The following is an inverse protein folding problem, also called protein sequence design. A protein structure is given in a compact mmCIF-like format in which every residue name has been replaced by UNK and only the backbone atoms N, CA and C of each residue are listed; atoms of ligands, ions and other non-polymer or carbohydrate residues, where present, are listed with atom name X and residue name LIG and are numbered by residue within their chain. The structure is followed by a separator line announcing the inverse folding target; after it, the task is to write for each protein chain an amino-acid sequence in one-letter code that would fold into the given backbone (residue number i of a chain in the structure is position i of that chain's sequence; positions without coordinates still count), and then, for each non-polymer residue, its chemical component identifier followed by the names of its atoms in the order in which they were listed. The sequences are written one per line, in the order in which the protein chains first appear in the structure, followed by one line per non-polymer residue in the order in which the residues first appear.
data_IF_990651212349
#
_entry.id   IF_990651212349
#
_cell.length_a   1.000
_cell.length_b   1.000
_cell.length_c   1.000
_cell.angle_alpha   90.00
_cell.angle_beta   90.00
_cell.angle_gamma   90.00
#
_symmetry.space_group_name_H-M   'P 1'
#
loop_
_entity.id
_entity.type
_entity.pdbx_description
1 polymer ?
#
# COMPACT_ATOMS: atom_id res chain seq x y z
N UNK A 1 9.22 -28.57 6.00
CA UNK A 1 8.11 -28.87 4.88
C UNK A 1 7.78 -27.51 4.31
N UNK A 2 7.33 -26.43 5.73
CA UNK A 2 6.46 -25.05 5.07
C UNK A 2 7.87 -24.36 4.86
N UNK A 3 8.91 -24.25 4.88
CA UNK A 3 9.87 -23.41 4.68
C UNK A 3 11.32 -24.02 3.42
N UNK A 4 11.41 -24.93 3.31
CA UNK A 4 12.39 -25.44 2.09
C UNK A 4 13.40 -25.97 3.33
N UNK A 5 14.75 -26.04 2.07
CA UNK A 5 15.85 -24.91 2.79
C UNK A 5 16.36 -23.84 2.94
N UNK A 6 16.04 -22.93 2.06
CA UNK A 6 15.66 -21.70 1.96
C UNK A 6 15.20 -20.97 3.05
N UNK A 7 14.96 -21.87 3.88
CA UNK A 7 13.98 -21.30 5.39
C UNK A 7 12.81 -19.99 5.14
N UNK A 8 13.06 -19.06 3.91
CA UNK A 8 12.58 -17.76 3.74
C UNK A 8 12.25 -17.04 2.44
N UNK A 9 11.32 -16.57 1.62
CA UNK A 9 12.01 -16.32 0.20
C UNK A 9 11.95 -14.56 0.43
N UNK A 10 12.52 -14.12 -0.27
CA UNK A 10 12.84 -12.84 0.04
C UNK A 10 12.47 -12.15 -1.06
N UNK A 11 11.59 -10.61 -1.39
CA UNK A 11 10.99 -10.62 -2.06
C UNK A 11 12.77 -8.88 -2.28
N UNK A 12 12.68 -8.52 -3.44
CA UNK A 12 13.34 -7.44 -3.77
C UNK A 12 12.08 -6.16 -3.92
N UNK A 13 12.45 -4.92 -3.12
CA UNK A 13 12.19 -3.46 -3.42
C UNK A 13 12.48 -2.83 -3.32
N UNK A 14 11.97 -1.75 -4.54
CA UNK A 14 12.71 -0.63 -4.52
C UNK A 14 11.64 0.47 -5.27
N UNK A 15 11.98 1.92 -5.30
CA UNK A 15 10.78 2.70 -5.54
C UNK A 15 10.77 3.39 -7.44
N UNK A 16 9.85 3.00 -7.59
CA UNK A 16 9.22 3.42 -9.09
C UNK A 16 10.46 4.53 -9.61
N UNK A 17 10.48 6.03 -9.05
CA UNK A 17 11.37 6.95 -9.40
C UNK A 17 12.87 6.82 -9.24
N UNK A 18 13.29 5.61 -8.67
CA UNK A 18 14.65 5.13 -8.56
C UNK A 18 14.70 4.47 -9.87
N UNK A 19 14.07 3.72 -10.17
CA UNK A 19 14.31 2.38 -11.35
C UNK A 19 14.02 3.36 -12.76
N UNK A 20 13.15 4.77 -12.17
CA UNK A 20 13.44 5.98 -13.31
C UNK A 20 14.60 6.35 -13.95
N UNK A 21 15.47 6.67 -12.43
CA UNK A 21 16.73 7.62 -12.36
C UNK A 21 17.45 6.59 -13.22
N UNK A 22 17.26 5.07 -12.85
CA UNK A 22 18.54 4.00 -13.09
C UNK A 22 18.49 3.92 -14.66
N UNK A 23 16.76 4.16 -15.69
CA UNK A 23 16.95 3.57 -16.71
C UNK A 23 17.48 5.12 -17.51
N UNK A 24 17.19 6.32 -16.74
CA UNK A 24 18.01 7.33 -17.63
C UNK A 24 19.17 7.41 -17.69
N UNK A 25 20.43 6.72 -16.09
CA UNK A 25 21.76 6.68 -16.40
C UNK A 25 21.92 6.12 -17.47
N UNK A 26 20.72 4.53 -17.38
CA UNK A 26 21.38 3.72 -18.88
C UNK A 26 21.60 3.98 -19.99
N UNK A 27 20.34 4.67 -20.25
CA UNK A 27 20.25 4.99 -21.63
C UNK A 27 21.28 6.38 -21.78
N UNK A 28 21.22 7.48 -21.22
CA UNK A 28 22.35 8.21 -21.17
C UNK A 28 23.84 7.58 -21.41
N UNK A 29 24.35 6.60 -21.22
CA UNK A 29 25.48 5.78 -20.88
C UNK A 29 25.58 5.43 -22.62
N UNK A 30 24.32 4.61 -23.32
CA UNK A 30 24.21 3.90 -23.97
C UNK A 30 24.25 4.80 -24.98
N UNK A 31 24.15 6.43 -24.77
CA UNK A 31 24.18 7.30 -26.39
C UNK A 31 23.07 7.73 -26.89
N UNK A 32 21.98 7.11 -26.25
CA UNK A 32 20.21 6.62 -26.44
C UNK A 32 19.48 8.12 -26.28
N UNK A 33 20.03 8.97 -25.46
CA UNK A 33 19.52 10.43 -24.95
C UNK A 33 20.11 11.43 -25.61
N UNK A 34 19.14 12.45 -26.28
CA UNK A 34 19.76 13.76 -26.49
C UNK A 34 20.39 14.80 -24.97
N UNK A 35 19.59 15.74 -25.09
CA UNK A 35 20.19 17.12 -23.51
C UNK A 35 19.18 16.41 -22.71
N UNK A 36 17.49 15.68 -23.40
CA UNK A 36 16.54 16.30 -22.35
C UNK A 36 16.75 14.77 -21.79
N UNK A 37 16.53 14.79 -20.26
CA UNK A 37 17.07 13.88 -19.62
C UNK A 37 15.36 12.67 -19.50
N UNK A 38 15.39 11.28 -19.79
CA UNK A 38 14.15 10.38 -19.52
C UNK A 38 13.20 10.69 -18.67
N UNK A 39 13.79 11.20 -18.08
CA UNK A 39 12.46 11.87 -16.48
C UNK A 39 11.45 12.84 -16.77
N UNK A 40 11.98 13.22 -17.98
CA UNK A 40 11.01 14.70 -18.44
C UNK A 40 10.58 14.46 -19.71
N UNK A 41 10.88 12.96 -20.15
CA UNK A 41 9.75 12.78 -21.42
C UNK A 41 8.60 12.32 -20.64
N UNK A 42 7.42 12.28 -21.79
CA UNK A 42 6.04 12.51 -21.78
C UNK A 42 5.30 10.58 -21.52
N UNK A 43 4.50 10.40 -20.78
CA UNK A 43 3.90 9.69 -20.57
C UNK A 43 3.81 8.43 -21.91
N UNK A 44 3.73 9.06 -22.80
CA UNK A 44 3.75 8.54 -25.14
C UNK A 44 4.95 8.19 -25.21
N UNK A 45 5.79 8.76 -24.97
CA UNK A 45 7.23 8.99 -25.08
C UNK A 45 8.12 7.78 -24.53
N UNK A 46 7.80 7.78 -23.00
CA UNK A 46 8.36 6.58 -22.30
C UNK A 46 7.68 5.45 -22.34
N UNK A 47 6.60 5.41 -23.19
CA UNK A 47 5.82 4.08 -23.44
C UNK A 47 6.42 3.86 -24.54
N UNK A 48 6.32 4.37 -25.55
CA UNK A 48 6.79 4.20 -26.87
C UNK A 48 8.52 3.73 -26.95
N UNK A 49 9.63 4.38 -26.28
CA UNK A 49 10.78 3.73 -25.96
C UNK A 49 10.45 2.40 -25.36
N UNK A 50 9.75 2.02 -24.38
CA UNK A 50 9.67 0.56 -23.97
C UNK A 50 8.92 -0.51 -24.18
N UNK A 51 7.93 -0.18 -25.43
CA UNK A 51 7.00 -0.91 -26.31
C UNK A 51 8.72 -1.53 -27.65
N UNK A 52 9.30 -0.27 -27.77
CA UNK A 52 10.21 -0.52 -28.66
C UNK A 52 11.27 -1.63 -27.95
N UNK A 53 11.60 -1.16 -26.95
CA UNK A 53 12.98 -1.96 -26.58
C UNK A 53 12.96 -3.20 -26.25
N UNK A 54 11.25 -3.39 -25.44
CA UNK A 54 10.99 -4.91 -24.54
C UNK A 54 10.90 -6.02 -25.63
N UNK A 55 11.15 -5.81 -26.98
CA UNK A 55 10.79 -6.27 -28.39
C UNK A 55 12.18 -6.72 -29.10
N UNK A 56 13.28 -6.44 -28.20
CA UNK A 56 14.58 -6.53 -28.65
C UNK A 56 15.22 -7.36 -27.49
N UNK A 57 16.14 -8.49 -27.51
CA UNK A 57 16.89 -9.20 -26.75
C UNK A 57 18.21 -8.06 -26.63
N UNK A 58 18.61 -7.41 -27.33
CA UNK A 58 19.98 -6.59 -27.40
C UNK A 58 20.15 -5.96 -26.04
N UNK A 59 20.96 -5.82 -24.79
CA UNK A 59 21.01 -4.81 -23.97
C UNK A 59 21.99 -3.54 -24.61
N UNK A 60 21.69 -2.63 -23.99
CA UNK A 60 21.99 -1.29 -24.08
C UNK A 60 23.75 -1.31 -23.74
N UNK A 61 24.04 -2.13 -22.52
CA UNK A 61 25.54 -1.99 -22.45
C UNK A 61 26.02 -2.72 -22.41
N UNK A 62 27.85 -3.38 -22.99
CA UNK A 62 28.41 -4.06 -22.54
C UNK A 62 28.00 -4.48 -21.31
N UNK A 63 28.34 -5.85 -20.66
CA UNK A 63 28.45 -6.28 -18.97
C UNK A 63 29.72 -5.65 -18.54
N UNK A 64 29.51 -5.11 -17.59
CA UNK A 64 30.76 -4.18 -16.85
C UNK A 64 31.27 -2.87 -17.16
N UNK A 65 30.05 -1.92 -17.56
CA UNK A 65 30.27 -0.91 -18.25
C UNK A 65 29.51 -0.35 -16.79
N UNK A 66 29.79 0.97 -16.06
CA UNK A 66 29.44 1.78 -15.13
C UNK A 66 28.22 2.90 -16.16
N UNK A 67 27.00 2.55 -15.59
CA UNK A 67 26.03 3.68 -16.28
C UNK A 67 25.80 4.54 -15.27
N UNK A 68 25.76 4.62 -14.14
CA UNK A 68 25.57 5.52 -12.85
C UNK A 68 25.71 4.71 -11.74
N UNK A 69 24.93 5.74 -10.55
CA UNK A 69 25.05 4.96 -9.38
C UNK A 69 23.87 4.15 -9.01
N UNK A 70 22.65 5.03 -9.36
CA UNK A 70 20.87 4.21 -9.11
C UNK A 70 21.05 2.86 -10.03
N UNK A 71 21.52 2.71 -11.38
CA UNK A 71 21.67 1.74 -12.13
C UNK A 71 22.21 0.59 -11.87
N UNK A 72 23.60 1.04 -11.66
CA UNK A 72 24.98 0.37 -11.15
C UNK A 72 24.30 -0.79 -10.41
N UNK A 73 23.47 -0.06 -9.17
CA UNK A 73 22.74 -0.89 -7.60
C UNK A 73 21.77 -1.70 -8.46
N UNK A 74 20.97 -1.28 -8.95
CA UNK A 74 20.14 -2.11 -9.45
C UNK A 74 20.51 -3.11 -10.63
N UNK A 75 21.60 -2.91 -11.69
CA UNK A 75 21.76 -3.98 -12.60
C UNK A 75 22.23 -4.99 -11.49
N UNK A 76 23.38 -4.46 -10.69
CA UNK A 76 23.90 -5.53 -9.52
C UNK A 76 23.24 -6.12 -8.74
N UNK A 77 21.99 -5.66 -8.38
CA UNK A 77 21.51 -6.83 -7.27
C UNK A 77 20.59 -7.56 -8.44
N UNK A 78 19.99 -7.46 -9.83
CA UNK A 78 19.23 -8.00 -10.58
C UNK A 78 20.52 -9.34 -11.25
N UNK A 79 21.50 -8.78 -11.65
CA UNK A 79 22.70 -9.86 -11.74
C UNK A 79 22.78 -10.52 -10.72
N UNK A 80 22.87 -10.55 -9.11
CA UNK A 80 22.80 -11.53 -8.34
C UNK A 80 21.36 -12.64 -8.21
N UNK A 81 20.16 -11.56 -8.34
CA UNK A 81 19.15 -12.69 -8.89
C UNK A 81 19.11 -13.25 -10.16
N UNK A 82 20.07 -13.24 -11.09
CA UNK A 82 20.02 -14.13 -12.14
C UNK A 82 21.18 -15.05 -12.12
N UNK A 83 22.08 -14.83 -11.13
CA UNK A 83 23.20 -16.00 -10.84
C UNK A 83 22.16 -17.05 -9.90
N UNK A 84 21.61 -16.67 -9.19
CA UNK A 84 21.01 -17.40 -8.19
C UNK A 84 20.03 -18.33 -8.92
N UNK A 85 19.10 -17.89 -9.95
CA UNK A 85 18.13 -18.75 -10.38
C UNK A 85 18.99 -19.15 -11.74
N UNK A 86 20.07 -19.28 -12.01
CA UNK A 86 21.02 -19.96 -12.83
C UNK A 86 21.28 -21.11 -11.76
N UNK A 87 21.67 -21.27 -10.55
CA UNK A 87 22.26 -22.09 -10.17
C UNK A 87 21.11 -22.99 -9.15
N UNK A 88 20.01 -22.19 -8.70
CA UNK A 88 19.36 -23.02 -7.60
C UNK A 88 18.06 -22.81 -8.61
N UNK A 89 17.68 -22.33 -9.27
CA UNK A 89 16.06 -21.92 -9.82
C UNK A 89 15.70 -20.48 -8.81
N UNK A 90 14.24 -20.37 -9.22
CA UNK A 90 13.13 -19.66 -8.27
C UNK A 90 13.19 -20.07 -6.54
N UNK A 91 13.86 -20.86 -6.05
CA UNK A 91 13.42 -21.34 -4.90
C UNK A 91 14.00 -20.29 -3.73
N UNK A 92 13.33 -19.95 -2.89
CA UNK A 92 13.86 -19.04 -2.28
C UNK A 92 13.76 -17.33 -2.46
N UNK A 93 13.41 -17.41 -3.97
CA UNK A 93 13.12 -15.83 -4.11
C UNK A 93 11.61 -15.50 -4.47
N UNK A 94 11.22 -14.08 -4.20
CA UNK A 94 9.77 -13.62 -4.09
C UNK A 94 9.39 -12.74 -5.10
N UNK A 95 9.14 -11.97 -4.93
CA UNK A 95 8.96 -10.88 -6.02
C UNK A 95 9.85 -9.58 -6.61
N UNK A 96 9.71 -9.24 -7.41
CA UNK A 96 10.37 -7.49 -7.45
C UNK A 96 9.47 -6.34 -7.83
N UNK A 97 9.13 -6.18 -6.25
CA UNK A 97 7.93 -4.97 -5.32
C UNK A 97 8.53 -3.02 -5.57
N UNK A 98 7.46 -3.10 -6.68
CA UNK A 98 7.92 -1.73 -7.28
C UNK A 98 6.80 -0.59 -6.38
N UNK A 99 7.28 0.18 -5.56
CA UNK A 99 6.70 1.22 -4.35
C UNK A 99 6.58 2.45 -4.80
N UNK A 100 5.30 3.27 -5.17
CA UNK A 100 4.95 4.39 -5.52
C UNK A 100 4.65 3.97 -6.83
N UNK A 101 3.87 2.68 -7.53
CA UNK A 101 3.73 2.49 -8.75
C UNK A 101 2.21 3.88 -8.87
N UNK A 102 2.43 4.50 -9.75
CA UNK A 102 1.46 5.19 -10.31
C UNK A 102 0.91 4.88 -12.15
N UNK A 103 2.24 4.37 -13.00
CA UNK A 103 1.70 3.94 -14.25
C UNK A 103 2.51 2.84 -14.43
N UNK A 104 1.70 2.36 -15.81
CA UNK A 104 2.48 1.07 -16.04
C UNK A 104 3.64 1.39 -15.99
N UNK A 105 4.22 2.13 -17.16
CA UNK A 105 5.45 2.35 -17.13
C UNK A 105 6.79 2.28 -16.02
N UNK A 106 6.34 2.12 -14.88
CA UNK A 106 7.13 1.88 -14.08
C UNK A 106 7.28 0.33 -13.71
N UNK A 107 6.33 -0.38 -13.99
CA UNK A 107 6.26 -1.18 -13.84
C UNK A 107 7.46 -2.23 -15.37
N UNK A 108 7.35 -1.49 -16.51
CA UNK A 108 8.16 -2.05 -17.72
C UNK A 108 9.30 -2.19 -17.73
N UNK A 109 9.57 -0.45 -17.08
CA UNK A 109 10.69 -0.37 -16.58
C UNK A 109 11.60 -1.59 -16.02
N UNK A 110 11.06 -2.29 -14.73
CA UNK A 110 11.67 -3.25 -14.35
C UNK A 110 11.58 -4.34 -15.00
N UNK A 111 10.91 -4.62 -16.00
CA UNK A 111 11.57 -5.38 -17.21
C UNK A 111 12.89 -5.19 -18.21
N UNK A 112 13.25 -4.14 -18.59
CA UNK A 112 13.98 -3.97 -19.48
C UNK A 112 15.54 -3.98 -18.57
N UNK A 113 15.47 -3.34 -17.14
CA UNK A 113 16.37 -3.64 -16.29
C UNK A 113 16.79 -4.69 -15.83
N UNK A 114 15.87 -5.77 -15.93
CA UNK A 114 16.10 -7.31 -16.00
C UNK A 114 16.74 -7.85 -17.16
N UNK A 115 16.08 -7.13 -18.25
CA UNK A 115 16.91 -7.54 -19.66
C UNK A 115 18.13 -6.93 -19.37
N UNK A 116 18.94 -5.85 -19.28
CA UNK A 116 20.22 -5.62 -19.12
C UNK A 116 20.77 -6.37 -17.83
N UNK A 117 19.98 -6.60 -16.98
CA UNK A 117 21.06 -7.50 -16.04
C UNK A 117 21.15 -9.02 -16.37
N UNK A 118 20.63 -9.48 -17.41
CA UNK A 118 20.36 -11.23 -17.86
C UNK A 118 19.38 -11.88 -17.17
N UNK A 119 18.84 -11.21 -15.56
CA UNK A 119 17.80 -11.77 -15.46
C UNK A 119 16.41 -12.22 -15.96
N UNK A 120 15.78 -11.55 -16.86
CA UNK A 120 14.67 -11.55 -18.31
C UNK A 120 15.54 -12.30 -19.49
N UNK A 121 14.97 -13.44 -19.63
CA UNK A 121 15.28 -14.44 -20.41
C UNK A 121 14.50 -14.08 -22.03
N UNK A 122 15.28 -14.38 -22.80
CA UNK A 122 14.74 -14.09 -24.31
C UNK A 122 14.11 -15.70 -25.26
N UNK A 123 13.09 -15.75 -25.60
CA UNK A 123 12.38 -17.16 -25.91
C UNK A 123 11.80 -16.74 -26.77
N UNK A 124 11.41 -18.11 -27.63
CA UNK A 124 10.69 -17.85 -29.08
C UNK A 124 9.37 -17.06 -29.36
N UNK A 125 9.00 -16.57 -27.93
CA UNK A 125 7.75 -15.59 -27.81
C UNK A 125 7.77 -14.55 -27.72
N UNK A 126 9.07 -14.14 -27.44
CA UNK A 126 9.50 -12.84 -27.08
C UNK A 126 10.06 -13.11 -25.56
N UNK A 127 10.53 -11.63 -24.89
CA UNK A 127 10.76 -11.57 -23.34
C UNK A 127 9.92 -11.85 -22.04
N UNK A 128 10.70 -12.87 -21.46
CA UNK A 128 10.09 -13.07 -20.26
C UNK A 128 10.59 -12.97 -18.79
N UNK A 129 10.47 -12.34 -17.98
CA UNK A 129 10.65 -12.69 -16.56
C UNK A 129 10.24 -13.40 -15.69
N UNK A 130 11.50 -14.38 -15.02
CA UNK A 130 11.07 -15.99 -14.36
C UNK A 130 10.54 -15.01 -12.72
N UNK A 131 10.62 -13.89 -11.88
CA UNK A 131 10.61 -13.05 -10.92
C UNK A 131 8.97 -12.59 -11.35
N UNK A 132 7.89 -12.75 -10.46
CA UNK A 132 6.91 -11.56 -10.66
C UNK A 132 7.40 -10.48 -10.34
N UNK A 133 6.37 -9.34 -11.10
CA UNK A 133 6.82 -7.97 -10.88
C UNK A 133 5.55 -7.61 -10.29
N UNK A 134 5.61 -7.08 -9.19
CA UNK A 134 4.51 -6.41 -8.24
C UNK A 134 4.19 -5.01 -8.09
N UNK A 135 3.37 -4.11 -8.62
CA UNK A 135 2.69 -2.82 -7.87
C UNK A 135 2.46 -2.89 -6.45
N UNK A 136 3.05 -1.62 -5.78
CA UNK A 136 2.03 -1.23 -4.81
C UNK A 136 1.91 0.27 -4.81
N UNK A 137 0.35 0.44 -4.28
CA UNK A 137 -0.08 1.15 -4.34
C UNK A 137 -0.58 1.41 -3.09
N UNK A 138 0.14 3.24 -2.91
CA UNK A 138 0.15 3.85 -1.48
C UNK A 138 -0.62 4.81 -1.37
N UNK A 139 -0.90 5.38 -2.61
CA UNK A 139 -1.90 6.79 -2.10
C UNK A 139 -3.12 6.68 -3.03
N UNK A 140 -4.24 7.33 -2.17
CA UNK A 140 -5.47 7.33 -2.77
C UNK A 140 -5.72 7.22 -4.78
N UNK A 141 -4.63 8.10 -5.17
CA UNK A 141 -4.39 8.46 -6.43
C UNK A 141 -4.20 6.98 -7.04
N UNK A 142 -2.99 6.19 -6.34
CA UNK A 142 -2.98 5.22 -6.74
C UNK A 142 -4.03 3.97 -6.62
N UNK A 143 -4.49 3.73 -5.71
CA UNK A 143 -5.66 2.76 -5.43
C UNK A 143 -6.59 3.47 -6.56
N UNK A 144 -7.04 4.08 -6.74
CA UNK A 144 -8.36 4.27 -7.82
C UNK A 144 -7.58 4.10 -9.17
N UNK A 145 -6.17 4.48 -9.83
CA UNK A 145 -5.41 4.25 -10.68
C UNK A 145 -5.06 2.77 -11.34
N UNK A 146 -5.01 1.94 -10.15
CA UNK A 146 -4.59 0.67 -9.82
C UNK A 146 -5.31 -0.04 -11.05
N UNK A 147 -6.39 -0.48 -11.08
CA UNK A 147 -7.12 -1.61 -11.70
C UNK A 147 -6.84 -1.18 -13.52
N UNK A 148 -6.77 0.17 -13.86
CA UNK A 148 -6.14 0.18 -15.24
C UNK A 148 -4.91 0.18 -15.72
N UNK A 149 -3.93 0.42 -14.07
CA UNK A 149 -2.14 0.09 -14.74
C UNK A 149 -2.51 -1.33 -14.29
N UNK A 150 -2.71 -2.09 -13.93
CA UNK A 150 -2.92 -3.56 -13.83
C UNK A 150 -3.39 -4.16 -15.11
N UNK A 151 -4.60 -3.96 -15.73
CA UNK A 151 -5.16 -4.10 -16.91
C UNK A 151 -4.08 -4.16 -18.02
N UNK A 152 -3.39 -2.81 -18.18
CA UNK A 152 -2.43 -2.35 -18.90
C UNK A 152 -1.00 -3.38 -19.28
N UNK A 153 -0.62 -3.81 -17.72
CA UNK A 153 0.15 -4.32 -17.41
C UNK A 153 -0.01 -5.99 -17.48
N UNK A 154 -0.76 -6.51 -17.31
CA UNK A 154 -1.36 -7.51 -17.74
C UNK A 154 -1.40 -8.07 -19.12
N UNK A 155 -1.90 -7.08 -19.99
CA UNK A 155 -1.76 -6.95 -21.55
C UNK A 155 -0.76 -6.20 -22.04
N UNK A 156 0.83 -6.38 -21.22
CA UNK A 156 1.92 -6.39 -21.88
C UNK A 156 1.95 -7.62 -22.69
N UNK A 157 2.80 -7.60 -23.61
CA UNK A 157 3.89 -9.01 -24.26
C UNK A 157 4.04 -9.73 -23.14
N UNK A 158 5.12 -8.76 -22.87
CA UNK A 158 6.11 -9.67 -21.35
C UNK A 158 5.49 -10.20 -20.49
N UNK A 159 4.40 -9.70 -20.07
CA UNK A 159 3.73 -10.00 -18.60
C UNK A 159 2.69 -11.32 -18.99
N UNK A 160 2.71 -11.31 -20.46
CA UNK A 160 1.48 -12.41 -21.02
C UNK A 160 2.23 -13.69 -20.75
N UNK A 161 3.80 -13.59 -21.52
CA UNK A 161 4.95 -14.34 -21.84
C UNK A 161 5.06 -14.82 -20.15
N UNK A 162 5.50 -14.29 -19.39
CA UNK A 162 5.65 -14.64 -17.76
C UNK A 162 5.01 -15.28 -17.57
N UNK A 163 3.56 -14.97 -17.63
CA UNK A 163 2.49 -15.58 -16.55
C UNK A 163 2.00 -16.77 -17.82
N UNK A 164 2.18 -16.87 -18.94
CA UNK A 164 2.13 -18.50 -19.58
C UNK A 164 3.05 -19.20 -19.43
N UNK A 165 4.58 -18.79 -19.14
CA UNK A 165 5.52 -19.91 -18.32
C UNK A 165 5.19 -20.17 -17.01
N UNK A 166 4.74 -19.42 -16.29
CA UNK A 166 4.16 -20.07 -14.78
C UNK A 166 2.91 -20.81 -14.96
N UNK A 167 1.72 -20.50 -15.96
CA UNK A 167 0.49 -21.16 -16.45
C UNK A 167 1.24 -22.84 -16.38
N UNK A 168 2.03 -22.80 -17.42
CA UNK A 168 2.63 -24.46 -18.01
C UNK A 168 3.22 -24.57 -16.62
N UNK A 169 4.26 -24.28 -15.78
CA UNK A 169 5.36 -24.51 -14.64
C UNK A 169 4.02 -25.37 -13.55
N UNK A 170 2.83 -24.55 -13.33
CA UNK A 170 2.01 -25.22 -12.58
C UNK A 170 1.18 -25.97 -12.67
N UNK A 171 0.61 -25.76 -13.83
CA UNK A 171 -0.36 -26.66 -14.84
C UNK A 171 -1.56 -26.68 -14.20
N UNK A 172 -1.76 -25.03 -14.05
CA UNK A 172 -2.78 -24.11 -13.35
C UNK A 172 -3.06 -22.61 -13.85
N UNK A 173 -3.86 -22.47 -13.41
CA UNK A 173 -3.71 -20.27 -13.49
C UNK A 173 -2.69 -19.53 -12.37
N UNK A 174 -2.11 -19.28 -12.71
CA UNK A 174 -0.89 -18.83 -12.03
C UNK A 174 -1.64 -17.55 -11.32
N UNK A 175 -1.11 -17.08 -9.85
CA UNK A 175 -1.50 -15.68 -8.87
C UNK A 175 -1.11 -14.67 -9.71
N UNK A 176 -1.39 -13.64 -10.05
CA UNK A 176 -0.69 -12.09 -10.14
C UNK A 176 -1.32 -11.33 -8.53
N UNK A 177 0.08 -11.07 -7.83
CA UNK A 177 0.15 -10.21 -6.58
C UNK A 177 0.12 -8.78 -7.04
N UNK A 178 -0.52 -8.29 -6.29
CA UNK A 178 -0.46 -6.52 -5.86
C UNK A 178 -0.69 -6.35 -4.09
N UNK A 179 0.51 -5.71 -3.91
CA UNK A 179 0.45 -5.22 -2.92
C UNK A 179 -0.06 -3.46 -2.57
N UNK A 180 -0.87 -3.63 -1.56
CA UNK A 180 -1.68 -2.15 -0.59
C UNK A 180 -1.22 -1.93 0.24
N UNK A 181 -1.20 -0.48 0.23
CA UNK A 181 -0.86 0.26 1.22
C UNK A 181 -1.39 0.47 2.52
N UNK A 182 -1.68 0.62 3.30
CA UNK A 182 -2.60 0.78 4.77
C UNK A 182 -2.02 1.95 5.01
N UNK A 183 -0.85 2.65 5.58
CA UNK A 183 -0.69 3.59 6.38
C UNK A 183 -0.32 4.89 5.71
N UNK A 184 0.52 4.69 4.38
CA UNK A 184 0.37 5.53 3.62
C UNK A 184 -0.81 6.32 3.28
N UNK A 185 -1.78 5.14 2.66
CA UNK A 185 -2.98 5.93 2.17
C UNK A 185 -3.58 6.40 3.01
N UNK A 186 -3.83 5.73 4.41
CA UNK A 186 -4.57 6.63 5.73
C UNK A 186 -3.49 7.98 6.01
N UNK A 187 -2.53 8.12 5.94
CA UNK A 187 -1.78 9.10 6.04
C UNK A 187 -2.23 10.59 5.41
N UNK A 188 -2.48 9.76 3.68
CA UNK A 188 -3.05 10.91 2.68
C UNK A 188 -4.49 11.25 2.82
N UNK A 189 -5.39 10.58 3.20
CA UNK A 189 -6.83 10.56 3.63
C UNK A 189 -7.65 10.17 4.73
N UNK A 190 -6.49 9.45 5.68
CA UNK A 190 -7.42 9.79 7.02
C UNK A 190 -8.17 8.30 6.94
N UNK A 191 -8.02 7.53 7.82
CA UNK A 191 -9.45 6.36 8.21
C UNK A 191 -10.19 5.93 6.99
N UNK A 192 -11.38 6.82 7.41
CA UNK A 192 -12.65 5.93 6.57
C UNK A 192 -12.62 6.36 4.99
N UNK A 193 -11.62 7.08 4.58
CA UNK A 193 -11.47 7.05 3.04
C UNK A 193 -10.47 6.30 2.69
N UNK A 194 -9.36 6.04 3.30
CA UNK A 194 -8.44 5.07 3.11
C UNK A 194 -9.26 3.05 2.96
N UNK A 195 -9.67 3.27 3.98
CA UNK A 195 -10.53 1.90 4.06
C UNK A 195 -11.28 1.63 3.35
N UNK A 196 -12.45 2.79 2.96
CA UNK A 196 -12.93 2.32 1.58
C UNK A 196 -12.44 2.34 0.19
N UNK A 197 -11.51 3.06 0.17
CA UNK A 197 -10.32 3.05 -1.47
C UNK A 197 -9.88 1.92 -1.15
N UNK A 198 -9.38 1.12 -0.33
CA UNK A 198 -8.70 0.01 -0.46
C UNK A 198 -9.48 -1.11 -0.47
N UNK A 199 -10.86 -0.92 0.04
CA UNK A 199 -12.19 -2.09 -0.25
C UNK A 199 -12.18 -2.38 -1.57
N UNK A 200 -12.52 -0.76 -2.22
CA UNK A 200 -12.77 -0.52 -3.39
C UNK A 200 -11.78 -1.13 -4.90
N UNK A 201 -10.80 -0.62 -4.28
CA UNK A 201 -9.31 -0.87 -4.92
C UNK A 201 -9.39 -2.31 -5.48
N UNK A 202 -9.33 -3.38 -4.39
CA UNK A 202 -9.11 -4.76 -3.97
C UNK A 202 -10.52 -5.47 -4.98
N UNK A 203 -11.54 -5.09 -4.45
CA UNK A 203 -12.90 -5.30 -5.29
C UNK A 203 -12.49 -5.60 -6.77
N UNK A 204 -12.07 -4.04 -7.76
CA UNK A 204 -12.00 -4.01 -8.94
C UNK A 204 -10.55 -4.16 -9.90
N UNK A 205 -9.39 -4.84 -8.74
CA UNK A 205 -8.44 -5.53 -9.08
C UNK A 205 -8.59 -7.29 -9.27
N UNK A 206 -9.48 -7.47 -8.39
CA UNK A 206 -9.69 -8.66 -8.52
C UNK A 206 -10.38 -9.20 -9.80
N UNK A 207 -11.33 -8.33 -10.17
CA UNK A 207 -12.21 -8.47 -11.14
C UNK A 207 -11.19 -8.39 -12.43
N UNK A 208 -10.49 -7.11 -12.49
CA UNK A 208 -9.37 -7.20 -13.90
C UNK A 208 -8.33 -8.52 -13.82
N UNK A 209 -7.75 -9.14 -12.46
CA UNK A 209 -6.59 -10.27 -12.65
C UNK A 209 -7.78 -11.35 -13.31
N UNK A 210 -8.96 -11.83 -12.54
CA UNK A 210 -9.64 -13.11 -13.14
C UNK A 210 -9.45 -12.86 -14.79
N UNK A 211 -10.10 -11.23 -15.00
CA UNK A 211 -9.89 -11.30 -16.41
C UNK A 211 -9.40 -11.66 -17.51
N UNK A 212 -8.03 -12.12 -16.85
CA UNK A 212 -6.69 -12.29 -17.27
C UNK A 212 -6.35 -14.00 -17.08
N UNK A 213 -6.92 -14.69 -16.48
CA UNK A 213 -7.02 -15.93 -16.05
C UNK A 213 -6.10 -16.36 -14.91
N UNK A 214 -5.95 -15.21 -14.51
CA UNK A 214 -4.87 -14.90 -13.16
C UNK A 214 -5.74 -15.30 -11.84
N UNK A 215 -5.23 -15.71 -10.82
CA UNK A 215 -5.73 -15.64 -9.36
C UNK A 215 -5.43 -14.59 -8.45
N UNK A 216 -5.72 -13.41 -7.99
CA UNK A 216 -5.65 -12.12 -7.70
C UNK A 216 -4.94 -12.47 -5.83
N UNK A 217 -3.93 -12.19 -5.82
CA UNK A 217 -3.10 -12.08 -4.56
C UNK A 217 -3.11 -10.97 -4.02
N UNK A 218 -3.38 -10.56 -2.65
CA UNK A 218 -3.26 -9.31 -1.71
C UNK A 218 -2.05 -9.54 -1.39
N UNK A 219 -1.22 -8.70 -1.14
CA UNK A 219 0.32 -8.31 0.02
C UNK A 219 -0.51 -7.38 0.60
N UNK A 220 -0.97 -7.55 2.01
CA UNK A 220 -1.33 -6.31 2.48
C UNK A 220 -0.33 -6.15 3.10
N UNK A 221 0.17 -4.55 2.92
CA UNK A 221 1.10 -3.89 3.75
C UNK A 221 0.31 -3.09 4.95
N UNK A 222 0.05 -4.35 5.93
CA UNK A 222 -0.48 -3.33 7.46
C UNK A 222 0.68 -3.18 8.29
N UNK A 223 0.36 -2.32 9.02
CA UNK A 223 1.31 -1.74 10.35
C UNK A 223 0.54 -2.10 11.83
N UNK A 224 1.52 -1.89 13.08
CA UNK A 224 0.32 -3.15 14.14
C UNK A 224 -0.21 -2.04 15.21
N UNK A 225 -0.54 -0.83 14.18
CA UNK A 225 -2.02 0.28 14.87
C UNK A 225 -2.75 0.40 13.93
N UNK A 226 -4.29 0.90 14.68
CA UNK A 226 -5.33 0.89 13.61
C UNK A 226 -4.89 1.86 12.77
N UNK A 227 -4.59 2.66 13.07
CA UNK A 227 -3.95 3.99 12.00
C UNK A 227 -3.11 3.11 11.17
N UNK A 228 -2.52 2.37 10.79
CA UNK A 228 -1.94 1.68 10.00
C UNK A 228 -1.87 0.64 9.48
N UNK A 229 -3.91 0.54 9.68
CA UNK A 229 -4.39 -1.20 9.37
C UNK A 229 -4.43 -2.36 10.62
N UNK A 230 -4.14 -2.03 11.57
CA UNK A 230 -4.27 -3.20 11.99
C UNK A 230 -5.44 -3.77 12.68
N UNK A 231 -5.74 -4.41 13.18
CA UNK A 231 -7.54 -5.15 13.90
C UNK A 231 -6.94 -6.65 14.07
N UNK A 232 -8.51 -6.93 14.63
CA UNK A 232 -8.33 -8.37 14.78
C UNK A 232 -8.08 -8.95 13.52
N UNK A 233 -7.17 -9.91 13.67
CA UNK A 233 -7.32 -10.85 12.20
C UNK A 233 -8.82 -11.33 11.24
N UNK A 234 -9.68 -12.27 12.61
CA UNK A 234 -10.27 -12.56 12.04
C UNK A 234 -11.81 -11.55 11.39
N UNK A 235 -11.38 -10.11 12.00
CA UNK A 235 -12.53 -8.98 11.27
C UNK A 235 -12.02 -8.64 10.18
N UNK A 236 -10.83 -8.30 10.27
CA UNK A 236 -9.93 -8.13 8.71
C UNK A 236 -10.14 -8.84 7.65
N UNK A 237 -10.69 -10.36 8.37
CA UNK A 237 -10.32 -11.29 6.26
C UNK A 237 -12.03 -11.20 6.09
N UNK A 238 -12.48 -11.29 7.06
CA UNK A 238 -14.67 -10.96 7.03
C UNK A 238 -14.40 -9.78 6.14
N UNK A 239 -13.90 -8.45 6.47
CA UNK A 239 -13.99 -7.10 6.04
C UNK A 239 -13.76 -7.32 4.27
N UNK A 240 -12.79 -8.43 3.87
CA UNK A 240 -12.28 -8.57 2.33
C UNK A 240 -13.45 -8.26 1.33
N UNK A 241 -13.21 -7.84 0.65
CA UNK A 241 -14.12 -7.51 -0.54
C UNK A 241 -14.10 -9.29 -1.13
N UNK A 242 -15.21 -9.55 -1.61
CA UNK A 242 -15.82 -10.70 -2.54
C UNK A 242 -14.74 -10.95 -3.80
N UNK A 243 -14.02 -12.41 -4.10
CA UNK A 243 -13.33 -11.96 -4.66
C UNK A 243 -11.71 -11.92 -4.13
N UNK A 244 -11.58 -11.45 -3.58
CA UNK A 244 -10.05 -10.70 -3.18
C UNK A 244 -9.15 -11.87 -2.70
N UNK A 245 -9.70 -12.92 -2.02
CA UNK A 245 -9.21 -13.67 -1.22
C UNK A 245 -9.66 -15.63 -2.14
N UNK A 246 -8.57 -16.00 -2.63
CA UNK A 246 -8.87 -17.42 -3.68
C UNK A 246 -8.11 -18.24 -2.83
N UNK A 247 -7.60 -18.37 -1.80
CA UNK A 247 -7.00 -19.26 -0.49
C UNK A 247 -5.32 -18.95 -0.91
N UNK A 248 -5.16 -17.92 -1.37
CA UNK A 248 -3.81 -17.24 -0.94
C UNK A 248 -3.95 -15.36 -0.55
N UNK A 249 -2.78 -15.12 0.39
CA UNK A 249 -2.79 -14.00 1.08
C UNK A 249 -1.64 -13.45 1.69
N UNK A 250 -1.05 -12.49 1.16
CA UNK A 250 0.25 -12.12 1.95
C UNK A 250 -0.33 -10.76 3.08
N UNK A 251 0.84 -10.89 4.22
CA UNK A 251 0.29 -9.78 5.44
C UNK A 251 1.96 -9.10 5.75
N UNK A 252 2.23 -8.46 5.68
CA UNK A 252 2.91 -8.21 6.73
C UNK A 252 2.93 -7.81 8.08
N UNK A 253 3.77 -8.40 8.90
CA UNK A 253 3.62 -8.43 10.81
C UNK A 253 5.44 -7.56 10.61
N UNK A 254 4.54 -6.39 11.79
CA UNK A 254 5.89 -5.69 12.02
C UNK A 254 6.78 -6.26 13.33
N UNK A 255 7.86 -6.01 13.27
CA UNK A 255 8.79 -6.84 14.37
C UNK A 255 7.92 -6.51 15.64
N UNK A 256 7.46 -5.55 16.00
CA UNK A 256 6.52 -5.05 17.46
C UNK A 256 5.42 -6.48 17.43
N UNK A 257 4.71 -5.97 16.59
CA UNK A 257 3.44 -7.45 15.83
C UNK A 257 4.12 -8.47 16.42
N UNK A 258 5.44 -9.12 15.69
CA UNK A 258 5.70 -10.42 15.64
C UNK A 258 6.05 -10.56 17.21
N UNK A 259 6.25 -9.56 18.39
CA UNK A 259 6.80 -10.37 19.48
C UNK A 259 6.00 -10.41 20.32
N UNK A 260 4.62 -9.56 20.03
CA UNK A 260 3.84 -9.73 20.92
C UNK A 260 3.08 -11.02 20.49
N UNK A 261 2.16 -10.86 19.26
CA UNK A 261 1.68 -12.13 18.76
C UNK A 261 2.80 -13.84 18.73
N UNK A 262 3.59 -13.84 18.18
CA UNK A 262 4.83 -14.84 18.48
C UNK A 262 5.74 -15.13 19.18
N UNK A 263 6.16 -14.28 20.22
CA UNK A 263 7.23 -14.85 21.64
C UNK A 263 7.00 -16.03 22.39
N UNK A 264 5.62 -16.13 22.70
CA UNK A 264 5.29 -16.94 23.65
C UNK A 264 4.38 -18.50 22.74
N UNK A 265 4.82 -19.57 22.71
CA UNK A 265 4.14 -20.78 21.97
C UNK A 265 2.71 -20.72 22.21
N UNK A 266 2.18 -20.80 23.19
CA UNK A 266 0.62 -20.44 23.42
C UNK A 266 -0.20 -19.76 22.54
N UNK A 267 0.44 -18.01 22.42
CA UNK A 267 -0.42 -17.00 21.68
C UNK A 267 0.29 -17.21 20.46
N UNK A 268 1.18 -18.15 19.99
CA UNK A 268 1.68 -17.98 18.45
C UNK A 268 0.67 -19.00 18.43
N UNK A 269 0.58 -20.14 18.71
CA UNK A 269 -0.23 -21.36 18.30
C UNK A 269 -1.92 -20.47 17.99
N UNK A 270 -2.21 -19.81 19.20
CA UNK A 270 -3.81 -19.34 18.93
C UNK A 270 -3.45 -18.25 17.84
N UNK A 271 -2.55 -17.51 17.72
CA UNK A 271 -2.50 -16.13 16.21
C UNK A 271 -2.76 -16.94 15.15
N UNK A 272 -1.76 -18.10 14.86
CA UNK A 272 -1.55 -18.98 13.96
C UNK A 272 -3.14 -19.88 13.29
N UNK A 273 -3.81 -20.12 14.04
CA UNK A 273 -4.94 -21.06 14.18
C UNK A 273 -6.25 -19.92 14.00
N UNK A 274 -6.00 -18.70 14.10
CA UNK A 274 -7.15 -17.53 14.35
C UNK A 274 -6.81 -16.93 12.50
N UNK A 275 -5.44 -17.09 12.13
CA UNK A 275 -4.92 -16.44 10.50
C UNK A 275 -5.84 -17.61 9.97
N UNK A 276 -5.07 -19.26 9.90
CA UNK A 276 -5.74 -20.08 9.01
C UNK A 276 -6.71 -20.94 8.88
N UNK A 277 -7.61 -20.71 10.12
CA UNK A 277 -9.50 -20.58 9.91
C UNK A 277 -10.13 -19.58 9.45
N UNK A 278 -9.56 -18.16 9.70
CA UNK A 278 -9.91 -16.82 8.70
C UNK A 278 -9.90 -17.19 7.91
N UNK A 279 -8.62 -17.55 6.90
CA UNK A 279 -8.55 -17.60 5.86
C UNK A 279 -9.08 -18.34 5.07
N UNK A 280 -9.35 -19.67 5.58
CA UNK A 280 -9.87 -21.01 5.38
C UNK A 280 -11.61 -20.32 5.11
N UNK A 281 -11.97 -19.62 6.17
CA UNK A 281 -13.62 -19.17 5.78
C UNK A 281 -13.72 -18.18 4.88
N UNK A 282 -12.96 -17.65 5.41
CA UNK A 282 -13.07 -16.16 3.62
C UNK A 282 -13.08 -16.71 2.43
N UNK A 283 -11.78 -17.62 2.51
CA UNK A 283 -11.39 -18.32 0.91
C UNK A 283 -13.23 -19.33 0.36
N UNK A 284 -13.86 -19.73 1.57
CA UNK A 284 -14.95 -20.89 1.56
C UNK A 284 -16.00 -19.69 0.96
N UNK A 285 -16.22 -18.30 1.77
CA UNK A 285 -17.56 -17.63 1.74
C UNK A 285 -17.19 -17.29 0.12
N UNK A 286 -15.45 -16.87 -0.26
CA UNK A 286 -15.61 -16.50 -1.70
C UNK A 286 -15.60 -17.05 -2.64
N UNK A 287 -15.54 -18.17 -2.61
CA UNK A 287 -15.68 -19.63 -3.74
C UNK A 287 -17.60 -19.93 -3.49
N UNK A 288 -17.95 -20.15 -2.41
CA UNK A 288 -19.35 -20.32 -2.74
C UNK A 288 -20.69 -19.39 -2.35
N UNK A 289 -20.52 -18.70 -1.70
CA UNK A 289 -21.65 -17.55 -1.61
C UNK A 289 -21.41 -16.57 -2.78
N UNK A 290 -22.78 -15.80 -3.09
CA UNK A 290 -22.60 -14.70 -4.11
C UNK A 290 -22.38 -13.50 -3.65
N UNK A 291 -21.53 -12.69 -4.37
CA UNK A 291 -21.41 -11.67 -4.05
C UNK A 291 -22.36 -10.71 -3.77
N UNK A 292 -22.57 -9.92 -2.64
CA UNK A 292 -23.76 -9.07 -1.82
C UNK A 292 -22.56 -7.64 -2.33
N UNK A 293 -23.71 -6.96 -3.28
CA UNK A 293 -23.31 -5.63 -3.28
C UNK A 293 -23.41 -4.94 -1.90
N UNK A 294 -22.92 -4.03 -1.92
CA UNK A 294 -23.48 -3.77 -0.15
C UNK A 294 -24.31 -2.06 -1.08
N UNK A 295 -25.39 -2.40 -0.68
CA UNK A 295 -26.65 -1.52 -0.71
C UNK A 295 -26.33 0.14 -0.55
N UNK A 296 -25.23 0.29 0.12
CA UNK A 296 -25.21 1.69 0.45
C UNK A 296 -23.76 2.15 0.02
N UNK A 297 -22.98 1.73 -1.02
CA UNK A 297 -22.18 1.50 -1.82
C UNK A 297 -21.84 3.46 -2.05
N UNK A 298 -23.06 4.11 -2.73
CA UNK A 298 -22.48 5.39 -2.84
C UNK A 298 -23.08 6.63 -1.71
N UNK A 299 -23.25 5.83 -0.22
CA UNK A 299 -23.63 6.80 0.61
C UNK A 299 -21.97 6.39 1.22
N UNK A 300 -21.45 5.57 1.27
CA UNK A 300 -19.65 5.47 1.60
C UNK A 300 -18.86 6.09 0.89
N UNK A 301 -19.35 6.53 -0.47
CA UNK A 301 -18.38 7.41 -1.50
C UNK A 301 -18.43 8.61 -1.05
N UNK A 302 -19.60 9.00 -0.73
CA UNK A 302 -20.12 10.38 -0.01
C UNK A 302 -19.72 10.87 1.38
N UNK A 303 -19.73 9.42 1.99
CA UNK A 303 -18.81 9.93 3.34
C UNK A 303 -17.19 9.66 3.15
N UNK A 304 -16.82 8.66 2.61
CA UNK A 304 -15.24 9.02 2.11
C UNK A 304 -15.04 10.19 1.47
N UNK A 305 -15.40 10.97 1.18
CA UNK A 305 -14.76 12.04 0.81
C UNK A 305 -15.03 13.15 1.68
N UNK A 306 -16.14 13.12 2.21
CA UNK A 306 -16.89 14.11 3.13
C UNK A 306 -15.37 13.83 4.30
N UNK A 307 -15.27 12.99 4.88
CA UNK A 307 -14.14 12.43 6.10
C UNK A 307 -12.65 12.67 5.34
N UNK A 308 -12.71 12.62 4.00
CA UNK A 308 -11.47 13.30 3.65
C UNK A 308 -10.65 14.47 3.10
N UNK A 309 -11.95 15.21 2.96
CA UNK A 309 -12.03 16.37 3.31
C UNK A 309 -12.03 17.35 4.62
N UNK A 310 -12.37 16.56 5.45
CA UNK A 310 -12.27 17.47 6.77
C UNK A 310 -10.73 17.14 7.53
N UNK A 311 -10.35 15.56 6.71
CA UNK A 311 -9.12 15.50 7.21
C UNK A 311 -7.90 16.35 6.57
N UNK A 312 -7.80 16.42 5.07
CA UNK A 312 -6.73 17.40 4.71
C UNK A 312 -6.97 19.04 5.31
N UNK A 313 -8.51 19.30 5.04
CA UNK A 313 -8.49 20.52 6.12
C UNK A 313 -7.64 21.26 6.85
N UNK A 314 -8.08 20.16 7.83
CA UNK A 314 -7.08 20.26 9.37
C UNK A 314 -5.16 20.13 9.18
N UNK A 315 -4.66 19.24 7.86
CA UNK A 315 -3.48 18.63 7.84
C UNK A 315 -3.04 20.09 6.78
N UNK A 316 -4.13 20.92 5.80
CA UNK A 316 -3.79 22.74 5.33
C UNK A 316 -3.94 23.55 6.43
N UNK A 317 -4.02 23.31 7.45
CA UNK A 317 -4.57 24.54 8.50
C UNK A 317 -3.34 25.11 8.62
N UNK A 318 -3.05 26.54 8.64
CA UNK A 318 -2.36 27.10 8.27
C UNK A 318 -1.46 27.29 9.70
N UNK A 319 0.13 27.18 9.81
CA UNK A 319 0.93 26.48 11.12
C UNK A 319 1.11 25.15 11.44
N UNK A 320 -0.27 24.35 11.04
CA UNK A 320 -0.37 22.73 11.03
C UNK A 320 1.26 22.27 11.39
N UNK A 321 1.93 22.59 10.45
CA UNK A 321 3.27 21.71 10.43
C UNK A 321 4.03 21.77 11.85
N UNK A 322 3.98 23.30 12.32
CA UNK A 322 4.40 23.81 13.61
C UNK A 322 4.06 22.95 14.89
N UNK A 323 2.41 23.06 14.99
CA UNK A 323 2.13 22.90 16.08
C UNK A 323 2.29 21.40 15.89
N UNK A 324 2.38 20.47 14.73
CA UNK A 324 2.51 19.23 14.69
C UNK A 324 3.89 18.93 15.41
N UNK A 325 4.64 19.15 15.21
CA UNK A 325 6.31 19.12 15.72
C UNK A 325 6.35 19.74 16.76
N UNK A 326 5.59 20.65 17.77
CA UNK A 326 5.87 20.75 18.97
C UNK A 326 4.68 20.04 20.03
N UNK A 327 3.87 19.71 19.78
CA UNK A 327 2.58 19.08 20.02
C UNK A 327 3.07 17.38 20.39
N UNK A 328 3.65 16.87 19.46
CA UNK A 328 3.91 15.49 19.21
C UNK A 328 5.84 15.60 19.38
N UNK A 329 6.22 14.28 19.81
CA UNK A 329 7.67 13.62 20.02
C UNK A 329 7.90 13.09 18.68
N UNK A 330 7.83 14.26 17.44
CA UNK A 330 7.96 13.77 15.87
C UNK A 330 9.19 13.84 15.93
N UNK A 331 10.28 14.77 16.46
CA UNK A 331 11.66 15.06 16.42
C UNK A 331 12.22 14.11 16.54
N UNK A 332 12.30 13.42 18.45
CA UNK A 332 12.63 12.31 18.87
C UNK A 332 12.53 11.16 17.60
N UNK A 333 11.34 10.95 17.43
CA UNK A 333 10.66 9.91 16.25
C UNK A 333 12.03 9.79 15.17
N UNK A 334 11.81 10.77 14.51
CA UNK A 334 13.00 11.20 12.92
C UNK A 334 14.32 10.67 13.60
N UNK A 335 14.94 10.87 14.73
CA UNK A 335 16.35 10.09 15.43
C UNK A 335 15.96 8.89 15.92
N UNK A 336 15.22 8.33 15.49
CA UNK A 336 14.73 6.90 16.50
C UNK A 336 15.19 5.74 14.79
N UNK A 337 15.76 4.96 15.36
CA UNK A 337 15.85 3.79 14.15
C UNK A 337 14.44 2.69 14.22
N UNK A 338 13.23 3.32 14.37
CA UNK A 338 12.38 2.70 13.84
C UNK A 338 11.91 2.36 12.99
N UNK A 339 12.00 1.15 12.75
CA UNK A 339 11.52 0.10 10.87
C UNK A 339 13.04 0.19 10.17
N UNK A 340 13.03 -0.27 9.23
CA UNK A 340 14.23 -0.75 8.31
C UNK A 340 14.41 0.58 7.23
N UNK A 341 13.58 1.71 7.72
CA UNK A 341 13.96 2.82 6.60
C UNK A 341 14.41 4.17 7.53
N UNK A 342 14.78 5.36 6.81
CA UNK A 342 15.20 6.33 7.21
C UNK A 342 13.61 6.76 7.34
N UNK A 343 13.21 7.90 8.33
CA UNK A 343 11.93 8.22 9.00
C UNK A 343 11.49 9.64 7.76
N UNK A 344 12.32 9.52 6.66
CA UNK A 344 11.94 10.64 5.72
C UNK A 344 12.46 10.53 4.34
N UNK A 345 11.95 10.57 3.50
CA UNK A 345 12.30 9.97 1.92
C UNK A 345 13.29 10.78 1.58
N UNK A 346 13.31 11.78 1.38
CA UNK A 346 14.11 13.04 0.78
C UNK A 346 15.28 13.89 1.64
N UNK A 347 14.87 14.00 3.17
CA UNK A 347 15.20 14.67 4.03
C UNK A 347 14.66 16.31 4.11
N UNK A 348 13.53 16.72 3.46
CA UNK A 348 12.93 17.66 3.59
C UNK A 348 11.99 18.19 4.92
N UNK A 349 11.44 18.77 5.25
CA UNK A 349 10.99 19.55 6.31
C UNK A 349 9.32 19.57 6.23
N UNK A 350 8.85 18.82 4.88
CA UNK A 350 7.54 18.25 4.61
C UNK A 350 6.70 17.32 5.37
N UNK A 351 5.47 17.48 5.22
CA UNK A 351 4.58 16.33 5.48
C UNK A 351 4.64 14.82 4.43
N UNK A 352 4.96 15.51 3.28
CA UNK A 352 4.76 14.65 1.99
C UNK A 352 6.30 13.66 1.96
N UNK A 353 7.13 14.25 2.69
CA UNK A 353 8.54 13.95 2.74
C UNK A 353 8.53 12.75 4.15
N UNK A 354 7.36 13.30 5.09
CA UNK A 354 7.73 12.00 5.96
C UNK A 354 6.97 10.67 6.19
N UNK A 355 7.85 9.93 6.13
CA UNK A 355 7.15 9.11 6.35
C UNK A 355 5.62 8.33 6.81
N UNK A 356 4.90 7.05 6.75
CA UNK A 356 3.66 6.28 7.60
C UNK A 356 3.86 6.27 9.18
N UNK A 357 4.98 5.71 9.56
CA UNK A 357 5.23 5.21 10.65
C UNK A 357 5.70 6.25 11.64
N UNK A 358 6.64 7.18 11.48
CA UNK A 358 6.72 8.47 11.90
C UNK A 358 5.71 9.22 12.58
N UNK A 359 4.74 9.05 11.70
CA UNK A 359 3.16 9.93 11.65
C UNK A 359 2.42 9.35 12.42
N UNK A 360 2.08 8.35 12.24
CA UNK A 360 1.09 7.57 13.63
C UNK A 360 1.64 7.35 14.37
N UNK A 361 3.19 7.05 14.70
CA UNK A 361 3.69 7.25 16.33
C UNK A 361 3.63 8.41 17.24
N UNK A 362 3.92 8.92 16.19
CA UNK A 362 3.94 10.60 16.67
C UNK A 362 2.84 10.87 17.67
N UNK A 363 1.76 10.86 17.07
CA UNK A 363 0.20 10.79 17.38
C UNK A 363 -0.11 10.34 18.20
N UNK A 364 0.23 8.44 18.69
CA UNK A 364 0.30 8.14 19.10
C UNK A 364 0.88 8.30 20.42
N UNK A 365 2.13 8.42 20.22
CA UNK A 365 2.88 8.73 21.78
C UNK A 365 1.95 9.77 22.63
N UNK A 366 1.88 10.82 21.90
CA UNK A 366 0.87 11.98 22.21
C UNK A 366 -0.20 12.09 22.67
N UNK A 367 -0.87 10.65 22.64
CA UNK A 367 -2.85 10.42 22.69
C UNK A 367 -3.49 11.49 21.92
N UNK A 368 -2.88 11.54 20.87
CA UNK A 368 -4.45 11.76 19.74
C UNK A 368 -4.48 10.72 19.18
N UNK A 369 -3.87 9.63 18.66
CA UNK A 369 -4.31 8.87 17.52
C UNK A 369 -4.87 9.16 16.24
N UNK A 370 -4.86 10.62 16.36
CA UNK A 370 -5.70 11.22 15.35
C UNK A 370 -5.46 10.82 13.76
N UNK A 371 -4.71 9.64 13.64
CA UNK A 371 -4.56 9.18 11.99
C UNK A 371 -5.88 8.21 11.92
N UNK A 372 -6.48 7.64 13.27
CA UNK A 372 -6.95 6.46 13.46
C UNK A 372 -8.67 6.70 13.46
N UNK A 373 -8.95 8.05 13.46
CA UNK A 373 -10.35 8.57 13.83
C UNK A 373 -10.67 9.96 12.92
N UNK A 374 -9.94 10.62 13.11
CA UNK A 374 -10.23 11.95 12.11
C UNK A 374 -10.65 12.07 11.19
N UNK A 375 -12.10 12.85 11.21
CA UNK A 375 -12.92 13.22 9.85
C UNK A 375 -13.82 12.28 9.83
N UNK A 376 -14.11 11.03 10.46
CA UNK A 376 -15.06 10.13 10.73
C UNK A 376 -16.33 11.06 11.42
N UNK A 377 -16.19 11.16 12.05
CA UNK A 377 -17.14 11.39 12.46
C UNK A 377 -18.11 13.01 12.35
N UNK A 378 -17.00 13.62 11.49
CA UNK A 378 -17.93 15.45 11.22
C UNK A 378 -18.75 14.67 10.08
N UNK A 379 -18.14 13.86 9.28
CA UNK A 379 -18.77 12.96 7.93
C UNK A 379 -20.14 12.58 8.65
N UNK A 380 -19.84 11.77 9.71
CA UNK A 380 -21.22 10.65 9.87
C UNK A 380 -21.73 11.87 10.42
N UNK A 381 -21.77 12.86 11.12
CA UNK A 381 -22.59 14.33 11.77
C UNK A 381 -23.40 15.04 10.27
N UNK A 382 -22.33 15.03 9.55
CA UNK A 382 -22.94 16.15 8.11
C UNK A 382 -24.16 14.77 7.84
N UNK A 383 -23.81 13.97 7.68
CA UNK A 383 -24.67 12.78 7.03
C UNK A 383 -26.32 12.50 8.10
N UNK A 384 -25.78 12.74 9.17
CA UNK A 384 -27.04 12.30 9.96
C UNK A 384 -27.88 13.68 9.79
N UNK A 385 -27.36 14.82 10.24
CA UNK A 385 -28.07 15.88 10.06
C UNK A 385 -28.10 16.53 8.39
N UNK A 386 -28.15 16.12 7.65
CA UNK A 386 -28.48 17.04 5.85
C UNK A 386 -29.08 15.41 5.39
N UNK A 387 -28.78 14.27 5.72
CA UNK A 387 -29.72 13.10 5.43
C UNK A 387 -29.84 12.13 5.94
N UNK A 388 -31.02 12.12 6.99
CA UNK A 388 -31.15 11.33 7.61
C UNK A 388 -31.96 10.12 7.30
N UNK A 389 -32.30 9.55 6.15
CA UNK A 389 -32.71 8.80 5.72
C UNK A 389 -31.52 7.76 5.28
N UNK A 390 -30.21 8.62 4.57
CA UNK A 390 -29.07 7.71 4.03
C UNK A 390 -28.38 7.27 5.43
N UNK A 391 -28.42 8.23 6.68
CA UNK A 391 -27.59 7.52 8.10
C UNK A 391 -28.39 6.57 8.76
N UNK A 392 -30.11 6.20 8.39
CA UNK A 392 -30.50 5.54 8.71
C UNK A 392 -30.70 3.82 7.80
N UNK A 393 -30.04 4.48 6.74
CA UNK A 393 -30.03 3.04 5.91
C UNK A 393 -28.32 2.43 6.25
N UNK A 394 -27.54 3.71 6.25
CA UNK A 394 -25.75 3.15 6.60
C UNK A 394 -25.62 2.14 7.90
N UNK A 395 -26.96 2.97 8.89
CA UNK A 395 -26.98 2.38 10.55
C UNK A 395 -27.90 0.54 10.39
N UNK A 396 -28.69 0.51 9.55
CA UNK A 396 -28.88 -0.51 9.18
C UNK A 396 -27.81 -1.53 8.27
N UNK A 397 -26.94 -1.32 6.93
CA UNK A 397 -26.22 -2.07 6.66
C UNK A 397 -25.14 -2.31 7.96
N UNK A 398 -24.65 -1.51 8.38
CA UNK A 398 -24.07 -1.60 9.38
C UNK A 398 -24.31 -3.22 10.45
N UNK A 399 -25.45 -3.76 10.64
CA UNK A 399 -25.36 -5.18 10.96
C UNK A 399 -25.40 -6.56 10.48
N UNK A 400 -25.34 -6.03 9.23
CA UNK A 400 -25.02 -7.06 7.99
C UNK A 400 -23.25 -7.05 7.40
N UNK A 401 -22.90 -5.64 6.54
CA UNK A 401 -21.98 -5.70 6.64
C UNK A 401 -20.59 -5.94 7.60
N UNK A 402 -19.78 -6.84 7.42
CA UNK A 402 -18.28 -7.22 7.89
C UNK A 402 -17.66 -5.65 7.89
N UNK A 403 -17.54 -5.26 6.32
CA UNK A 403 -16.50 -4.22 6.17
C UNK A 403 -16.95 -3.09 7.25
N UNK A 404 -18.02 -2.89 7.21
CA UNK A 404 -18.69 -1.56 7.81
C UNK A 404 -18.47 -2.12 9.66
N UNK A 405 -18.76 -2.58 9.91
CA UNK A 405 -18.07 -3.31 11.66
C UNK A 405 -16.91 -2.88 11.57
N UNK A 406 -16.18 -3.71 10.76
CA UNK A 406 -14.52 -3.88 11.35
C UNK A 406 -13.65 -1.95 10.83
N UNK A 407 -14.27 -1.35 10.10
CA UNK A 407 -13.89 -0.06 9.93
C UNK A 407 -14.06 0.87 11.29
N UNK A 408 -15.77 0.81 11.48
CA UNK A 408 -16.13 1.69 12.44
C UNK A 408 -15.83 0.95 14.00
N UNK A 409 -15.51 -0.24 13.96
CA UNK A 409 -15.11 -0.51 15.77
C UNK A 409 -13.59 0.18 15.57
N UNK A 410 -12.87 0.26 14.75
CA UNK A 410 -11.11 0.63 14.45
C UNK A 410 -11.14 1.72 14.87
N UNK A 411 -12.01 2.80 14.33
CA UNK A 411 -12.57 3.78 14.45
C UNK A 411 -12.89 4.44 15.92
N UNK A 412 -14.00 3.48 16.59
CA UNK A 412 -13.96 3.66 17.68
C UNK A 412 -13.01 3.19 18.95
N UNK A 413 -12.08 2.29 18.90
CA UNK A 413 -10.98 1.77 19.44
C UNK A 413 -9.81 2.87 18.97
N UNK A 414 -10.03 4.00 18.47
CA UNK A 414 -8.55 4.44 18.07
C UNK A 414 -9.50 6.36 19.42
N UNK A 415 -10.49 6.28 18.79
CA UNK A 415 -10.93 7.30 19.84
C UNK A 415 -11.24 7.25 21.44
N UNK A 416 -11.04 5.70 21.89
CA UNK A 416 -11.64 5.40 23.10
C UNK A 416 -9.70 5.67 23.43
N UNK A 417 -8.87 4.83 22.91
CA UNK A 417 -7.76 5.67 22.80
C UNK A 417 -7.05 6.61 23.25
N UNK A 418 -7.94 8.09 22.42
CA UNK A 418 -7.28 9.05 22.83
C UNK A 418 -7.47 9.52 24.08
N UNK A 419 -6.77 10.49 24.04
CA UNK A 419 -6.97 11.65 25.93
C UNK A 419 -7.32 12.67 26.20
N UNK A 420 -8.12 13.01 25.93
CA UNK A 420 -8.40 14.86 25.65
C UNK A 420 -7.73 15.71 26.68
N UNK A 421 -7.49 15.40 27.72
CA UNK A 421 -6.00 15.82 28.97
C UNK A 421 -5.13 15.81 28.51
N UNK A 422 -4.97 14.77 27.92
CA UNK A 422 -3.08 14.68 27.11
C UNK A 422 -3.48 15.31 26.17
N UNK A 423 -3.69 15.78 25.41
CA UNK A 423 -4.11 16.38 23.78
C UNK A 423 -4.22 17.84 24.47
N UNK A 424 -4.57 18.42 25.46
CA UNK A 424 -5.18 19.56 25.77
C UNK A 424 -3.16 19.87 26.44
N UNK A 425 -2.83 19.45 27.04
CA UNK A 425 -1.13 19.27 27.42
C UNK A 425 -0.40 19.80 26.73
N UNK A 426 -0.42 18.91 25.46
CA UNK A 426 0.63 18.71 24.41
C UNK A 426 0.45 19.89 22.91
N UNK A 427 -1.04 20.05 23.04
CA UNK A 427 -1.16 21.37 22.31
C UNK A 427 -0.72 22.52 22.92
N UNK A 428 -1.00 22.36 24.33
CA UNK A 428 -0.11 23.48 25.33
C UNK A 428 1.17 23.86 25.48
N UNK A 429 2.23 23.42 24.87
CA UNK A 429 3.32 23.13 24.41
C UNK A 429 3.30 24.46 22.75
N UNK A 430 2.48 24.49 22.36
CA UNK A 430 3.15 25.34 20.66
C UNK A 430 2.78 26.89 21.27
N UNK A 431 4.01 27.39 21.29
CA UNK A 431 3.91 28.53 21.56
C UNK A 431 2.74 29.79 21.17
N UNK A 432 2.61 29.46 19.42
CA UNK A 432 1.64 30.52 18.68
C UNK A 432 0.65 30.30 19.46
N UNK A 433 -0.08 30.97 19.65
CA UNK A 433 -1.79 31.03 19.88
C UNK A 433 -2.87 31.27 19.53
N UNK A 434 -2.65 31.51 18.15
CA UNK A 434 -3.70 31.68 16.71
C UNK A 434 -3.27 30.43 16.16
N UNK A 435 -2.35 29.68 16.09
CA UNK A 435 -2.03 28.54 15.63
C UNK A 435 -2.93 27.28 16.38
N UNK A 436 -2.42 27.25 17.72
CA UNK A 436 -3.11 26.78 18.91
C UNK A 436 -4.59 26.87 18.41
N UNK A 437 -5.23 27.94 19.04
CA UNK A 437 -6.72 27.89 18.52
C UNK A 437 -7.07 27.48 17.13
N UNK A 438 -6.33 27.83 15.95
CA UNK A 438 -6.34 27.49 14.36
C UNK A 438 -6.68 25.80 14.25
N UNK A 439 -5.82 24.91 14.46
CA UNK A 439 -5.66 23.63 14.95
C UNK A 439 -6.81 22.83 16.13
N UNK A 440 -7.45 23.66 17.39
CA UNK A 440 -7.68 23.75 18.00
C UNK A 440 -9.47 23.44 17.67
N UNK A 441 -9.54 24.63 16.67
CA UNK A 441 -11.26 24.78 15.83
C UNK A 441 -11.27 23.69 14.91
N UNK A 442 -10.26 23.22 14.03
CA UNK A 442 -10.06 22.07 13.26
C UNK A 442 -10.78 21.08 13.71
N UNK A 443 -9.40 20.68 15.07
CA UNK A 443 -9.45 19.70 15.63
C UNK A 443 -10.35 19.14 16.88
N UNK A 444 -10.95 20.61 17.70
CA UNK A 444 -11.51 20.10 18.91
C UNK A 444 -13.33 19.81 18.94
N UNK A 445 -13.63 20.47 17.14
CA UNK A 445 -15.31 19.96 16.78
C UNK A 445 -15.41 18.91 16.57
N UNK A 446 -13.95 18.10 16.17
CA UNK A 446 -14.43 16.94 16.11
C UNK A 446 -14.56 15.82 17.03
N UNK A 447 -13.41 16.20 18.35
CA UNK A 447 -13.83 15.46 19.16
C UNK A 447 -15.39 15.14 19.84
N UNK A 448 -15.69 16.45 19.64
CA UNK A 448 -17.07 16.59 20.65
C UNK A 448 -18.19 15.52 19.50
N UNK A 449 -17.91 16.12 18.61
CA UNK A 449 -18.76 15.41 17.43
C UNK A 449 -18.75 14.18 16.87
N UNK A 450 -18.13 13.79 17.39
CA UNK A 450 -17.37 11.96 17.32
C UNK A 450 -18.07 11.34 18.28
N UNK A 451 -18.14 11.49 19.86
CA UNK A 451 -18.84 10.85 20.67
C UNK A 451 -19.94 11.00 21.14
N UNK A 452 -21.11 11.31 20.54
CA UNK A 452 -22.01 10.89 20.21
C UNK A 452 -22.83 10.30 19.75
N UNK A 453 -21.63 10.11 18.24
CA UNK A 453 -22.35 9.11 17.16
C UNK A 453 -22.07 7.50 17.20
N UNK A 454 -20.81 7.54 18.60
CA UNK A 454 -20.76 5.92 18.71
C UNK A 454 -20.97 5.11 19.90
N UNK A 455 -21.95 6.53 20.62
CA UNK A 455 -22.38 5.78 21.62
C UNK A 455 -24.14 5.98 21.25
#
# INVERSE_FOLDING_TARGET
QAFGFHSASLDVRQNSAFHEKALDQLLRAAGLLDERSFIDWSVEEKRALLDRELRSPRPFLSPGISAGPEADTVLACHRVLAAHIHDFGTSGLGSLIVSMTRRVEDLLIVYLLAREAGLAEWTPKGLRCPLPVVPLFETMGDLEAGPGIVEAFMSHPVTQNSLAALREKLGGDPSFQVMVGYSDSNKDCGIFASQWALHRAQKALSETITQHAAKPVFFHGRGGTVGRGAGPTHWFMDALPHGSLSGSMRMTEQGETIAQKYAHFSSAVYNAEILMASAASATARHRHAKPQALAVEHILDGLAASSRDAYRSLLHTEGFMAFYRTATPIDALENSRIGSRPSRRTGQASLDDLRAIPWVFSWTQARFYLPGWFGAGSALKSLRDERPADYKALAGALRESAFLKYVLTNIESSLVSANANLMRAYAGLVPDETVREAVRAAGGVALERCTPVFM
#
